data_IF_663603344651
#
_entry.id   IF_663603344651
#
_cell.length_a   1.000
_cell.length_b   1.000
_cell.length_c   1.000
_cell.angle_alpha   90.00
_cell.angle_beta   90.00
_cell.angle_gamma   90.00
#
_symmetry.space_group_name_H-M   'P 1'
#
loop_
_entity.id
_entity.type
_entity.pdbx_description
1 polymer ?
#
# COMPACT_ATOMS: atom_id res chain seq x y z
N UNK A 1 0.72 20.35 13.54
CA UNK A 1 1.30 19.63 11.92
C UNK A 1 2.29 18.00 12.74
N UNK A 2 2.15 18.01 14.21
CA UNK A 2 2.66 16.73 14.60
C UNK A 2 2.05 15.15 14.11
N UNK A 3 0.94 15.30 14.38
CA UNK A 3 -0.23 14.76 14.20
C UNK A 3 -0.53 14.26 12.74
N UNK A 4 -0.39 15.25 11.87
CA UNK A 4 -0.22 14.76 10.13
C UNK A 4 0.97 13.77 10.11
N UNK A 5 1.75 14.22 10.36
CA UNK A 5 3.51 13.40 9.96
C UNK A 5 3.63 11.85 10.52
N UNK A 6 2.59 11.57 11.87
CA UNK A 6 2.44 10.34 12.51
C UNK A 6 1.39 9.89 11.73
N UNK A 7 0.34 10.14 11.25
CA UNK A 7 -0.95 9.53 10.29
C UNK A 7 0.09 9.69 9.60
N UNK A 8 0.56 9.91 8.15
CA UNK A 8 1.36 9.66 6.81
C UNK A 8 2.70 8.42 7.23
N UNK A 9 3.24 8.31 8.54
CA UNK A 9 4.30 7.64 8.62
C UNK A 9 3.75 6.25 8.92
N UNK A 10 2.38 6.22 9.50
CA UNK A 10 1.87 4.87 10.34
C UNK A 10 1.26 4.21 9.02
N UNK A 11 0.30 5.46 7.93
CA UNK A 11 -0.34 4.74 7.02
C UNK A 11 0.53 4.69 5.81
N UNK A 12 1.85 5.09 5.55
CA UNK A 12 2.86 4.80 4.79
C UNK A 12 3.23 2.73 4.86
N UNK A 13 3.73 2.58 6.36
CA UNK A 13 3.78 1.40 6.89
C UNK A 13 2.60 0.46 6.63
N UNK A 14 1.44 0.75 6.82
CA UNK A 14 0.58 0.11 6.16
C UNK A 14 0.45 0.23 4.01
N UNK A 15 0.96 0.76 3.68
CA UNK A 15 1.31 0.59 2.32
C UNK A 15 2.35 -0.06 1.94
N UNK A 16 3.53 -0.45 3.13
CA UNK A 16 4.76 -1.00 3.07
C UNK A 16 4.10 -2.74 3.24
N UNK A 17 3.48 -3.01 4.13
CA UNK A 17 3.02 -3.98 4.62
C UNK A 17 2.40 -4.78 4.65
N UNK A 18 0.73 -4.20 5.04
CA UNK A 18 -0.42 -4.51 5.00
C UNK A 18 -1.34 -4.82 3.53
N UNK A 19 -0.70 -3.70 2.82
CA UNK A 19 -1.80 -3.36 1.51
C UNK A 19 -0.94 -4.48 0.17
N UNK A 20 0.27 -4.72 0.38
CA UNK A 20 0.96 -5.93 -0.26
C UNK A 20 0.83 -7.14 -0.18
N UNK A 21 0.75 -7.30 1.20
CA UNK A 21 0.41 -8.54 1.98
C UNK A 21 -1.11 -9.35 1.51
N UNK A 22 -2.31 -7.79 1.26
CA UNK A 22 -3.72 -8.10 0.70
C UNK A 22 -3.71 -8.08 -0.51
N UNK A 23 -2.79 -7.55 -1.44
CA UNK A 23 -2.91 -7.85 -2.85
C UNK A 23 -1.79 -9.22 -3.03
N UNK A 24 -1.10 -9.58 -2.34
CA UNK A 24 -0.88 -11.11 -2.46
C UNK A 24 -1.18 -12.32 -2.15
N UNK A 25 -3.08 -11.66 -1.35
CA UNK A 25 -3.16 -12.95 -0.89
C UNK A 25 -4.56 -13.16 -1.87
N UNK A 26 -5.24 -11.80 -2.56
CA UNK A 26 -5.90 -11.99 -3.16
C UNK A 26 -5.69 -12.76 -4.54
N UNK A 27 -4.70 -12.30 -5.30
CA UNK A 27 -4.09 -13.34 -6.41
C UNK A 27 -3.83 -14.45 -5.83
N UNK A 28 -3.09 -14.62 -4.92
CA UNK A 28 -3.51 -16.21 -4.55
C UNK A 28 -4.56 -16.78 -4.36
N UNK A 29 -5.54 -16.48 -4.07
CA UNK A 29 -7.33 -16.65 -3.91
C UNK A 29 -7.73 -17.13 -5.04
N UNK A 30 -7.46 -15.47 -6.15
CA UNK A 30 -8.73 -15.47 -7.44
C UNK A 30 -7.66 -16.34 -8.33
N UNK A 31 -6.41 -16.07 -8.54
CA UNK A 31 -5.91 -16.69 -9.98
C UNK A 31 -4.93 -17.85 -9.33
N UNK A 32 -4.62 -18.26 -8.16
CA UNK A 32 -4.14 -19.50 -7.62
C UNK A 32 -2.77 -18.99 -7.51
N UNK A 33 -1.89 -19.72 -7.31
CA UNK A 33 -0.26 -19.59 -6.32
C UNK A 33 0.55 -18.80 -7.45
N UNK A 34 1.11 -17.46 -7.06
CA UNK A 34 1.93 -17.24 -7.55
C UNK A 34 3.10 -18.01 -8.36
N UNK A 35 3.62 -17.96 -9.50
CA UNK A 35 4.64 -19.00 -10.20
C UNK A 35 5.94 -18.16 -9.68
N UNK A 36 7.01 -18.49 -9.26
CA UNK A 36 8.21 -17.95 -8.30
C UNK A 36 8.53 -17.97 -6.95
N UNK A 37 8.99 -17.69 -6.37
CA UNK A 37 9.49 -17.36 -4.39
C UNK A 37 8.24 -17.02 -3.77
N UNK A 38 7.21 -17.40 -4.38
CA UNK A 38 5.84 -17.18 -3.26
C UNK A 38 5.61 -15.49 -2.56
N UNK A 39 5.65 -15.77 -1.61
CA UNK A 39 5.30 -14.32 -0.62
C UNK A 39 6.47 -13.80 -0.75
N UNK A 40 7.69 -14.52 -0.66
CA UNK A 40 9.20 -13.55 -0.45
C UNK A 40 9.56 -12.95 -1.34
N UNK A 41 9.48 -13.76 -2.94
CA UNK A 41 9.59 -12.85 -4.13
C UNK A 41 8.81 -11.77 -4.36
N UNK A 42 7.22 -12.21 -4.29
CA UNK A 42 6.52 -10.97 -4.49
C UNK A 42 6.89 -9.67 -3.42
N UNK A 43 7.12 -9.96 -2.06
CA UNK A 43 7.48 -8.53 -1.62
C UNK A 43 9.13 -8.03 -2.10
N UNK A 44 10.18 -9.24 -2.31
CA UNK A 44 11.30 -8.75 -2.93
C UNK A 44 11.34 -7.64 -4.19
N UNK A 45 10.30 -8.11 -5.13
CA UNK A 45 10.12 -7.71 -6.37
C UNK A 45 9.36 -5.77 -6.24
N UNK A 46 8.34 -6.01 -5.10
CA UNK A 46 7.62 -4.63 -4.42
C UNK A 46 8.71 -4.30 -3.66
N UNK A 47 9.60 -4.12 -3.18
CA UNK A 47 10.71 -3.54 -3.08
C UNK A 47 11.27 -2.93 -4.33
N UNK A 48 12.14 -3.55 -4.44
CA UNK A 48 13.02 -3.38 -6.00
C UNK A 48 12.25 -2.11 -6.55
N UNK A 49 10.59 -2.78 -7.23
CA UNK A 49 10.08 -1.41 -7.79
C UNK A 49 9.52 0.05 -6.80
N UNK A 50 10.04 0.10 -5.81
CA UNK A 50 10.13 1.25 -4.83
C UNK A 50 11.04 1.65 -4.84
N UNK A 51 12.12 0.85 -4.67
CA UNK A 51 13.97 1.51 -5.36
C UNK A 51 14.10 2.08 -6.56
N UNK A 52 13.13 1.01 -7.32
CA UNK A 52 13.46 2.05 -9.07
C UNK A 52 12.35 2.99 -9.28
N UNK A 53 11.52 3.36 -8.36
CA UNK A 53 10.93 4.19 -8.79
C UNK A 53 9.82 4.23 -9.12
N UNK A 54 9.00 3.38 -9.60
CA UNK A 54 8.20 2.50 -10.16
C UNK A 54 6.78 3.29 -9.42
N UNK A 55 5.93 3.96 -10.26
CA UNK A 55 4.95 4.71 -10.55
C UNK A 55 4.18 4.23 -9.72
N UNK A 56 3.78 2.84 -10.19
CA UNK A 56 2.21 1.62 -9.76
C UNK A 56 2.83 1.38 -8.45
N UNK A 57 4.12 0.55 -7.65
CA UNK A 57 4.77 0.48 -6.76
C UNK A 57 4.20 1.79 -5.59
N UNK A 58 4.80 2.99 -6.02
CA UNK A 58 4.76 4.25 -4.93
C UNK A 58 3.11 4.05 -4.84
N UNK A 59 2.38 4.35 -6.25
CA UNK A 59 0.78 4.53 -5.22
C UNK A 59 0.28 3.23 -4.59
N UNK A 60 0.68 2.13 -4.93
CA UNK A 60 0.24 0.90 -3.45
C UNK A 60 0.81 1.60 -2.39
N UNK A 61 1.87 2.44 -1.96
CA UNK A 61 2.45 2.58 -0.88
C UNK A 61 1.86 3.89 -0.17
N UNK A 62 1.75 4.98 -0.84
CA UNK A 62 0.76 5.96 -0.52
C UNK A 62 -0.61 5.75 -0.55
N UNK A 63 -1.54 4.74 -1.14
CA UNK A 63 -2.96 4.59 -1.02
C UNK A 63 -3.55 4.72 -0.10
N UNK A 64 -2.91 3.91 1.73
CA UNK A 64 -3.83 4.26 2.21
C UNK A 64 -3.95 6.09 3.39
N UNK A 65 -2.85 6.35 2.66
CA UNK A 65 -2.97 7.38 3.14
C UNK A 65 -4.10 8.50 2.05
N UNK A 66 -3.63 8.40 1.06
CA UNK A 66 -5.19 9.36 0.01
C UNK A 66 -6.13 8.54 0.32
N UNK A 67 -6.73 7.51 0.55
CA UNK A 67 -7.98 7.30 1.24
C UNK A 67 -8.47 7.99 2.56
N UNK A 68 -7.36 7.67 3.11
CA UNK A 68 -7.62 8.69 4.61
C UNK A 68 -7.85 10.26 4.28
N UNK A 69 -7.25 10.66 3.39
CA UNK A 69 -7.24 12.06 3.00
C UNK A 69 -8.67 12.26 2.65
N UNK A 70 -9.36 11.93 0.98
CA UNK A 70 -10.63 11.99 0.54
C UNK A 70 -11.39 11.36 1.63
N UNK A 71 -12.27 10.14 2.46
CA UNK A 71 -12.67 10.84 3.67
C UNK A 71 -12.46 11.43 4.67
N UNK A 72 -11.17 12.23 4.61
CA UNK A 72 -11.38 13.53 5.78
C UNK A 72 -11.70 14.58 4.82
N UNK A 73 -11.72 15.07 3.99
CA UNK A 73 -12.08 15.82 3.25
C UNK A 73 -13.73 15.65 2.86
N UNK A 74 -13.95 14.30 2.76
CA UNK A 74 -15.47 14.07 2.68
C UNK A 74 -16.06 14.79 3.48
N UNK A 75 -15.95 14.28 4.79
CA UNK A 75 -16.23 14.44 5.89
C UNK A 75 -16.53 15.53 6.43
N UNK A 76 -15.27 16.41 6.16
CA UNK A 76 -15.31 17.87 6.60
C UNK A 76 -16.81 19.11 5.29
N UNK A 77 -16.90 18.23 4.34
CA UNK A 77 -17.49 19.02 3.16
C UNK A 77 -18.99 18.43 3.70
N UNK A 78 -19.64 17.66 4.21
CA UNK A 78 -20.80 16.87 4.58
C UNK A 78 -21.39 17.42 6.21
N UNK A 79 -20.25 18.02 6.58
CA UNK A 79 -20.65 18.32 8.17
C UNK A 79 -20.33 20.09 7.36
#
# INVERSE_FOLDING_TARGET
MKFNVIMLLVLLSFGLFIQPLALFAVNDFIFGKYSGNGFMGFYSRYYELLLGGNPQSWFILIMPYLVFLIAKFTFKILK
#
